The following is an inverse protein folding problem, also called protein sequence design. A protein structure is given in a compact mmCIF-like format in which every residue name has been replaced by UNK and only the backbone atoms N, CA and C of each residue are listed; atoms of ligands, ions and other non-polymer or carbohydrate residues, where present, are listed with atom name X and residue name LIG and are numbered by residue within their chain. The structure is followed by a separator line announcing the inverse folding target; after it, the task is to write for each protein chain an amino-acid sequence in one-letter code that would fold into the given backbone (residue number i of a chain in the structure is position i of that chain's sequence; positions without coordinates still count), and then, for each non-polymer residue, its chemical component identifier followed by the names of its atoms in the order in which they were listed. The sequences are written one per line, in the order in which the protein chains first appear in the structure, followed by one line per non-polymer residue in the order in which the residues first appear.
data_IF_728616274919
#
_entry.id   IF_728616274919
#
_cell.length_a   1.000
_cell.length_b   1.000
_cell.length_c   1.000
_cell.angle_alpha   90.00
_cell.angle_beta   90.00
_cell.angle_gamma   90.00
#
_symmetry.space_group_name_H-M   'P 1'
#
loop_
_entity.id
_entity.type
_entity.pdbx_description
1 polymer ?
#
# COMPACT_ATOMS: atom_id res chain seq x y z
N UNK A 1 -28.38 2.61 0.68
CA UNK A 1 -27.35 3.01 0.15
C UNK A 1 -27.24 1.26 0.04
N UNK A 2 -26.19 1.16 -1.23
CA UNK A 2 -25.70 0.07 -1.75
C UNK A 2 -25.33 -0.75 -1.03
N UNK A 3 -24.88 -1.06 -0.07
CA UNK A 3 -24.03 -1.93 0.70
C UNK A 3 -23.49 -2.81 -0.32
N UNK A 4 -22.48 -3.44 -1.06
CA UNK A 4 -22.44 -4.31 -1.65
C UNK A 4 -23.46 -6.00 -1.34
N UNK A 5 -23.92 -6.56 -2.23
CA UNK A 5 -24.49 -7.62 -1.29
C UNK A 5 -23.45 -8.70 -0.80
N UNK A 6 -23.22 -9.36 -0.21
CA UNK A 6 -22.64 -10.58 1.24
C UNK A 6 -22.15 -11.15 -0.03
N UNK A 7 -20.63 -11.14 -0.26
CA UNK A 7 -19.82 -11.89 -1.45
C UNK A 7 -19.77 -10.87 -2.31
N UNK A 8 -20.15 -9.69 -2.77
CA UNK A 8 -20.40 -8.98 -3.74
C UNK A 8 -18.83 -8.16 -3.86
N UNK A 9 -17.88 -8.57 -3.08
CA UNK A 9 -16.91 -7.54 -2.84
C UNK A 9 -15.88 -8.57 -3.55
N UNK A 10 -15.32 -8.43 -4.86
CA UNK A 10 -14.30 -9.28 -5.54
C UNK A 10 -12.77 -9.24 -5.00
N UNK A 11 -12.48 -7.58 -5.17
CA UNK A 11 -10.92 -7.54 -4.46
C UNK A 11 -11.35 -5.45 -4.66
N UNK A 12 -10.30 -5.55 -3.42
CA UNK A 12 -9.99 -4.07 -2.90
C UNK A 12 -8.77 -3.31 -3.88
N UNK A 13 -8.68 -2.18 -4.60
CA UNK A 13 -7.57 -1.94 -4.94
C UNK A 13 -7.21 -0.32 -4.02
N UNK A 14 -5.68 -0.63 -3.57
CA UNK A 14 -5.69 0.52 -3.19
C UNK A 14 -4.40 1.53 -3.79
N UNK A 15 -4.77 2.56 -4.08
CA UNK A 15 -4.29 3.27 -4.35
C UNK A 15 -3.25 4.24 -3.75
N UNK A 16 -1.61 4.48 -4.44
CA UNK A 16 -0.94 5.15 -3.45
C UNK A 16 -0.24 6.15 -4.35
N UNK A 17 0.54 7.15 -3.70
CA UNK A 17 1.07 8.31 -4.45
C UNK A 17 2.76 7.30 -5.15
N UNK A 18 2.62 6.98 -4.53
CA UNK A 18 4.60 6.28 -4.64
C UNK A 18 5.42 7.22 -3.57
N UNK A 19 4.88 7.97 -2.85
CA UNK A 19 5.49 9.06 -2.26
C UNK A 19 6.67 9.66 -2.48
N UNK A 20 7.59 10.34 -1.66
CA UNK A 20 9.21 11.24 -2.68
C UNK A 20 10.04 10.39 -3.16
N UNK A 21 9.88 8.85 -3.04
CA UNK A 21 11.13 8.35 -3.87
C UNK A 21 10.55 7.54 -5.00
N UNK A 22 9.64 8.33 -5.26
CA UNK A 22 8.66 7.68 -6.66
C UNK A 22 9.44 7.50 -7.97
N UNK A 23 9.94 8.67 -8.22
CA UNK A 23 10.79 8.63 -9.46
C UNK A 23 11.96 8.21 -9.37
N UNK A 24 12.59 8.47 -7.86
CA UNK A 24 13.98 8.00 -8.04
C UNK A 24 14.63 6.28 -8.47
N UNK A 25 15.74 6.47 -9.05
CA UNK A 25 16.01 5.30 -9.26
C UNK A 25 16.79 4.16 -8.24
N UNK A 26 16.53 2.96 -8.34
CA UNK A 26 16.59 2.45 -7.29
C UNK A 26 17.79 2.32 -6.05
N UNK A 27 19.24 2.65 -7.19
CA UNK A 27 20.37 2.94 -6.74
C UNK A 27 20.92 3.78 -5.48
N UNK A 28 20.31 4.99 -6.13
CA UNK A 28 20.06 6.26 -4.96
C UNK A 28 19.07 6.29 -3.27
N UNK A 29 18.41 4.38 -3.91
CA UNK A 29 17.67 4.56 -2.37
C UNK A 29 18.36 4.53 -1.16
N UNK A 30 20.17 3.91 -1.62
CA UNK A 30 20.71 3.47 0.01
C UNK A 30 21.60 4.31 0.59
N UNK A 31 21.60 6.39 0.01
CA UNK A 31 22.17 7.25 0.60
C UNK A 31 21.06 7.89 0.83
N UNK A 32 19.76 7.92 0.90
CA UNK A 32 18.53 8.96 1.02
C UNK A 32 18.66 8.99 2.66
N UNK A 33 18.34 10.46 2.99
CA UNK A 33 18.23 10.60 4.21
C UNK A 33 16.51 11.19 4.65
N UNK A 34 16.10 11.16 6.40
CA UNK A 34 14.90 11.60 6.49
C UNK A 34 14.66 12.72 6.05
N UNK A 35 15.27 13.52 5.78
CA UNK A 35 15.62 15.13 5.45
C UNK A 35 14.25 14.81 3.72
N UNK A 36 14.64 13.98 2.98
CA UNK A 36 14.34 13.55 1.75
C UNK A 36 12.94 12.72 1.52
N UNK A 37 13.00 12.27 2.73
CA UNK A 37 11.62 11.68 2.91
C UNK A 37 10.62 12.88 3.31
N UNK A 38 11.19 13.67 3.84
CA UNK A 38 10.31 14.57 4.40
C UNK A 38 9.55 15.48 3.36
N UNK A 39 10.06 15.50 1.98
CA UNK A 39 9.49 16.24 0.78
C UNK A 39 8.23 16.32 -0.30
N UNK A 40 7.52 15.63 0.95
CA UNK A 40 6.00 14.32 0.03
C UNK A 40 5.07 15.42 -1.42
N UNK A 41 5.01 15.02 -2.51
CA UNK A 41 4.29 15.69 -3.33
C UNK A 41 2.99 15.91 -3.08
N UNK A 42 2.05 15.47 -2.82
CA UNK A 42 0.74 15.71 -2.80
C UNK A 42 0.39 15.93 -1.44
N UNK A 43 0.63 15.54 -0.21
CA UNK A 43 -0.01 15.22 0.81
C UNK A 43 0.99 16.20 2.35
N UNK A 44 0.55 17.42 3.00
CA UNK A 44 0.77 17.79 4.30
C UNK A 44 0.35 16.84 5.31
N UNK A 45 1.35 15.87 5.59
CA UNK A 45 1.42 15.15 6.69
C UNK A 45 2.41 14.88 8.10
N UNK A 46 2.14 14.46 9.06
CA UNK A 46 3.33 13.98 10.05
C UNK A 46 4.43 13.66 9.51
N UNK A 47 5.43 13.88 10.55
CA UNK A 47 6.80 12.68 10.16
C UNK A 47 7.02 11.84 10.06
N UNK A 48 6.44 10.73 10.56
CA UNK A 48 6.08 9.16 10.67
C UNK A 48 5.48 8.84 9.16
N UNK A 49 4.24 9.30 9.14
CA UNK A 49 3.15 9.10 7.66
C UNK A 49 3.83 9.30 6.50
N UNK A 50 5.04 10.54 6.50
CA UNK A 50 5.64 10.55 5.26
C UNK A 50 6.48 10.21 4.63
N UNK A 51 7.21 9.65 5.83
CA UNK A 51 8.42 8.30 6.18
C UNK A 51 8.15 7.16 5.73
N UNK A 52 6.58 6.80 6.21
CA UNK A 52 5.90 5.40 5.58
C UNK A 52 5.40 5.94 4.44
N UNK A 53 5.04 6.50 3.86
CA UNK A 53 4.25 6.78 2.73
C UNK A 53 5.73 6.87 1.83
N UNK A 54 7.00 7.25 1.82
CA UNK A 54 8.29 7.55 1.14
C UNK A 54 8.65 5.71 0.81
N UNK A 55 8.17 5.27 2.15
CA UNK A 55 8.97 3.71 1.86
C UNK A 55 7.50 2.58 1.24
N UNK A 56 6.69 3.19 0.75
CA UNK A 56 5.47 2.54 0.59
C UNK A 56 4.65 1.64 2.29
N UNK A 57 5.52 1.49 3.22
CA UNK A 57 4.76 1.07 4.58
C UNK A 57 3.97 1.16 5.18
N UNK A 58 3.09 2.79 4.62
CA UNK A 58 1.78 3.15 4.76
C UNK A 58 0.73 2.46 4.32
N UNK A 59 1.01 1.87 3.08
CA UNK A 59 0.33 1.33 2.25
C UNK A 59 0.10 -0.19 2.93
N UNK A 60 1.83 -0.69 2.87
CA UNK A 60 1.28 -2.22 3.51
C UNK A 60 0.75 -2.33 4.88
N UNK A 61 0.64 -1.29 5.59
CA UNK A 61 -0.14 -1.06 7.02
C UNK A 61 -1.92 -1.15 6.57
N UNK A 62 -1.85 -0.81 5.44
CA UNK A 62 -3.52 0.00 5.00
C UNK A 62 -3.77 -1.56 4.60
N UNK A 63 -3.07 -2.32 3.64
CA UNK A 63 -3.50 -3.26 3.29
C UNK A 63 -3.83 -4.34 4.49
N UNK A 64 -3.37 -4.51 5.17
CA UNK A 64 -3.84 -5.29 6.66
C UNK A 64 -4.82 -4.64 7.33
N UNK A 65 -5.00 -2.84 7.01
CA UNK A 65 -6.62 -2.31 7.18
C UNK A 65 -7.21 -2.72 7.28
N UNK A 66 -7.32 -2.89 5.59
CA UNK A 66 -8.24 -3.48 4.67
C UNK A 66 -8.83 -4.94 4.98
N UNK A 67 -8.06 -5.69 4.90
CA UNK A 67 -8.31 -7.14 5.41
C UNK A 67 -9.17 -6.92 6.93
N UNK A 68 -8.64 -6.27 7.90
CA UNK A 68 -9.86 -6.04 8.97
C UNK A 68 -10.68 -5.75 9.14
N UNK A 69 -11.12 -4.53 8.11
CA UNK A 69 -12.00 -3.81 7.68
C UNK A 69 -13.15 -4.53 6.84
N UNK A 70 -12.68 -4.45 6.37
CA UNK A 70 -13.68 -5.44 5.27
C UNK A 70 -13.84 -6.57 4.85
N UNK A 71 -13.00 -7.52 5.33
CA UNK A 71 -12.86 -9.37 5.71
C UNK A 71 -12.42 -9.75 4.13
N UNK A 72 -11.42 -8.98 3.43
CA UNK A 72 -11.14 -8.96 1.82
C UNK A 72 -9.96 -9.84 2.22
N UNK A 73 -9.64 -11.17 1.60
CA UNK A 73 -8.27 -12.08 2.06
C UNK A 73 -7.06 -10.95 1.11
N UNK A 74 -6.17 -11.36 1.63
CA UNK A 74 -4.57 -10.53 1.08
C UNK A 74 -4.25 -10.48 0.30
N UNK A 75 -4.95 -12.16 -0.97
CA UNK A 75 -4.75 -12.07 -2.07
C UNK A 75 -5.23 -11.46 -3.08
N UNK A 76 -6.73 -10.66 -2.83
CA UNK A 76 -7.76 -9.97 -3.32
C UNK A 76 -7.30 -8.15 -2.79
N UNK A 77 -6.50 -8.27 -2.39
CA UNK A 77 -5.89 -6.42 -2.05
C UNK A 77 -4.81 -6.46 -3.07
N UNK A 78 -4.87 -5.33 -3.73
CA UNK A 78 -4.18 -4.78 -4.70
C UNK A 78 -3.47 -3.85 -4.58
N UNK A 79 -2.21 -3.73 -4.66
CA UNK A 79 -1.88 -2.13 -4.38
C UNK A 79 -1.32 -1.28 -5.76
N UNK A 80 -1.66 0.18 -6.19
CA UNK A 80 -1.29 0.44 -7.67
C UNK A 80 -0.81 2.01 -7.37
N UNK A 81 -0.20 2.41 -7.88
CA UNK A 81 0.46 3.64 -8.19
C UNK A 81 -0.18 4.72 -8.63
N UNK A 82 -0.99 5.70 -8.20
CA UNK A 82 -1.39 6.55 -8.69
C UNK A 82 -1.17 7.98 -8.29
N UNK A 83 -0.26 8.37 -9.11
CA UNK A 83 0.74 9.72 -8.92
C UNK A 83 -0.18 10.90 -8.82
N UNK A 84 -1.62 11.18 -8.88
CA UNK A 84 -2.34 12.33 -9.10
C UNK A 84 -2.86 12.66 -7.51
N UNK A 85 -3.34 11.09 -6.63
CA UNK A 85 -4.19 11.10 -5.96
C UNK A 85 -5.30 11.67 -5.77
N UNK A 86 -5.90 11.57 -6.85
CA UNK A 86 -7.51 11.64 -7.41
C UNK A 86 -8.22 11.08 -6.90
N UNK A 87 -8.09 9.65 -7.75
CA UNK A 87 -8.94 8.31 -7.17
C UNK A 87 -8.09 7.71 -5.82
N UNK A 88 -8.83 7.52 -4.60
CA UNK A 88 -8.51 7.55 -3.50
C UNK A 88 -8.52 6.25 -2.86
N UNK A 89 -9.34 5.22 -3.61
CA UNK A 89 -9.31 3.80 -3.56
C UNK A 89 -10.25 3.32 -5.01
N UNK A 90 -10.47 2.07 -4.53
CA UNK A 90 -11.65 1.03 -5.82
C UNK A 90 -11.45 -0.24 -5.40
N UNK A 91 -12.78 -0.36 -5.51
CA UNK A 91 -13.31 -1.66 -5.21
C UNK A 91 -14.13 -2.31 -6.03
N UNK A 92 -13.93 -3.60 -6.81
CA UNK A 92 -13.97 -4.12 -7.85
C UNK A 92 -14.88 -5.31 -7.18
N UNK A 93 -16.25 -5.28 -7.91
CA UNK A 93 -17.65 -6.30 -7.84
C UNK A 93 -17.33 -7.61 -8.75
N UNK A 94 -18.41 -8.22 -8.26
CA UNK A 94 -18.08 -10.01 -8.67
C UNK A 94 -18.41 -9.65 -10.32
N UNK A 95 -19.49 -8.63 -10.91
CA UNK A 95 -19.95 -8.77 -12.18
C UNK A 95 -18.53 -7.95 -12.64
N UNK A 96 -17.58 -7.75 -12.40
CA UNK A 96 -16.00 -6.97 -12.38
C UNK A 96 -16.80 -5.71 -12.74
N UNK A 97 -17.89 -4.99 -11.64
CA UNK A 97 -17.89 -3.36 -11.94
C UNK A 97 -16.61 -2.86 -11.14
N UNK A 98 -16.39 -1.62 -11.31
CA UNK A 98 -15.58 -1.12 -10.64
C UNK A 98 -15.67 0.28 -9.99
N UNK A 99 -16.37 0.75 -8.73
CA UNK A 99 -16.74 1.53 -8.18
C UNK A 99 -15.19 2.45 -7.61
N UNK A 100 -14.94 4.03 -7.32
CA UNK A 100 -14.35 4.33 -7.21
C UNK A 100 -14.45 5.38 -6.48
N UNK A 101 -13.80 5.96 -5.70
CA UNK A 101 -14.06 7.33 -4.61
C UNK A 101 -13.27 8.14 -5.01
N UNK A 102 -13.43 9.58 -5.71
CA UNK A 102 -12.85 10.84 -6.20
C UNK A 102 -12.39 11.49 -5.50
N UNK A 103 -11.76 12.77 -5.08
CA UNK A 103 -11.93 13.70 -4.57
C UNK A 103 -10.36 14.59 -4.87
N UNK A 104 -10.42 15.73 -4.36
CA UNK A 104 -9.18 16.13 -3.97
C UNK A 104 -8.46 15.85 -2.67
N UNK A 105 -6.97 15.66 -3.32
CA UNK A 105 -5.91 15.15 -1.93
C UNK A 105 -6.44 15.43 -0.24
N UNK A 106 -7.45 15.35 0.21
CA UNK A 106 -7.96 16.66 1.12
C UNK A 106 -8.83 15.78 2.67
N UNK A 107 -7.94 15.37 3.99
CA UNK A 107 -8.78 14.73 4.73
C UNK A 107 -10.08 15.17 5.45
N UNK A 108 -9.97 16.37 4.70
CA UNK A 108 -11.13 16.95 5.60
C UNK A 108 -12.51 16.21 4.94
N UNK A 109 -12.18 15.77 3.78
CA UNK A 109 -13.53 14.68 3.01
C UNK A 109 -13.54 13.49 3.59
N UNK A 110 -12.46 12.30 3.56
CA UNK A 110 -12.64 11.50 4.36
C UNK A 110 -13.58 11.79 6.42
N UNK A 111 -12.63 12.73 6.80
CA UNK A 111 -13.37 13.29 7.93
C UNK A 111 -14.93 13.50 7.86
N UNK A 112 -15.49 14.29 6.85
CA UNK A 112 -16.30 14.91 7.05
C UNK A 112 -17.40 13.72 6.74
N UNK A 113 -17.23 12.85 5.62
CA UNK A 113 -18.05 11.45 5.74
C UNK A 113 -17.84 10.75 6.65
N UNK A 114 -17.06 10.36 7.64
CA UNK A 114 -17.29 9.72 8.72
C UNK A 114 -18.56 10.07 10.14
N UNK A 115 -18.22 11.86 9.84
CA UNK A 115 -18.89 12.30 10.69
C UNK A 115 -20.50 12.60 10.21
N UNK A 116 -20.48 12.29 9.27
CA UNK A 116 -22.23 12.77 8.93
C UNK A 116 -22.98 11.69 7.75
N UNK A 117 -22.22 10.33 8.07
CA UNK A 117 -22.84 9.23 7.65
C UNK A 117 -23.86 8.67 8.27
N UNK A 118 -25.13 8.08 7.70
CA UNK A 118 -25.21 8.02 5.71
C UNK A 118 -25.59 9.11 5.21
N UNK A 119 -25.68 10.20 5.73
CA UNK A 119 -25.81 11.44 4.75
C UNK A 119 -24.89 12.00 3.73
N UNK A 120 -25.14 12.97 3.48
CA UNK A 120 -24.17 14.38 3.07
C UNK A 120 -24.49 15.04 3.20
N UNK A 121 -23.52 16.41 3.64
CA UNK A 121 -23.62 17.31 3.86
C UNK A 121 -23.27 18.82 2.60
N UNK A 122 -23.75 19.34 2.22
CA UNK A 122 -23.25 20.41 1.16
C UNK A 122 -22.46 21.26 1.87
N UNK A 123 -21.44 21.53 1.05
CA UNK A 123 -20.09 22.32 1.28
C UNK A 123 -20.08 23.79 0.83
N UNK A 124 -19.66 24.78 0.78
CA UNK A 124 -18.87 25.17 0.16
C UNK A 124 -18.32 26.16 -0.95
N UNK A 125 -17.96 25.81 -2.13
CA UNK A 125 -17.18 26.24 -3.65
C UNK A 125 -15.88 26.70 -3.20
N UNK A 126 -16.19 28.04 -2.09
CA UNK A 126 -15.05 28.66 -1.84
C UNK A 126 -13.80 28.45 -1.05
N UNK A 127 -14.78 26.88 -0.38
CA UNK A 127 -13.75 26.59 0.44
C UNK A 127 -13.35 25.28 0.28
N UNK A 128 -14.18 24.47 -0.86
CA UNK A 128 -13.81 23.55 -1.14
C UNK A 128 -14.06 23.49 -2.57
N UNK A 129 -13.79 23.69 -4.11
CA UNK A 129 -13.50 23.26 -4.81
C UNK A 129 -14.16 22.14 -5.57
N UNK A 130 -15.17 22.23 -6.51
CA UNK A 130 -15.52 20.78 -7.26
C UNK A 130 -14.47 20.28 -7.93
N UNK A 131 -14.34 19.33 -7.65
CA UNK A 131 -13.28 17.94 -9.14
C UNK A 131 -13.68 18.85 -10.68
N UNK A 132 -12.89 19.23 -11.15
CA UNK A 132 -12.90 19.77 -13.03
C UNK A 132 -12.11 18.60 -13.76
N UNK A 133 -12.57 17.29 -13.91
CA UNK A 133 -12.16 16.62 -14.95
C UNK A 133 -11.21 17.26 -15.92
N UNK A 134 -11.66 18.03 -16.65
CA UNK A 134 -11.36 19.04 -17.63
C UNK A 134 -9.68 19.79 -17.56
N UNK A 135 -9.42 20.18 -16.48
CA UNK A 135 -8.40 20.74 -15.74
C UNK A 135 -7.24 19.89 -15.30
N UNK A 136 -7.75 18.81 -14.80
CA UNK A 136 -7.01 17.78 -13.89
C UNK A 136 -6.02 17.11 -14.83
N UNK A 137 -6.36 16.99 -16.12
CA UNK A 137 -5.23 15.85 -17.15
C UNK A 137 -5.39 14.92 -16.99
N UNK A 138 -4.27 13.98 -16.85
CA UNK A 138 -4.33 12.53 -17.00
C UNK A 138 -4.26 11.90 -15.34
N UNK A 139 -5.13 10.89 -15.71
CA UNK A 139 -5.23 9.76 -14.60
C UNK A 139 -4.12 8.74 -14.70
N UNK A 140 -2.94 8.86 -14.28
CA UNK A 140 -1.98 7.39 -14.25
C UNK A 140 -2.43 6.37 -13.61
N UNK A 141 -2.16 5.44 -13.62
CA UNK A 141 -1.64 4.18 -12.51
C UNK A 141 -0.57 3.11 -13.29
N UNK A 142 0.27 2.60 -12.41
CA UNK A 142 1.76 1.45 -12.61
C UNK A 142 1.53 0.92 -11.40
N UNK A 143 2.41 -0.42 -11.72
CA UNK A 143 2.70 -1.15 -11.11
C UNK A 143 3.74 -0.86 -9.89
N UNK A 144 3.43 -1.20 -8.57
CA UNK A 144 4.54 -0.60 -7.76
C UNK A 144 5.72 -1.63 -8.10
N UNK A 145 7.17 -0.98 -7.73
CA UNK A 145 8.31 -1.36 -8.10
C UNK A 145 8.71 -2.33 -6.86
N UNK A 146 8.88 -3.57 -6.42
CA UNK A 146 8.60 -4.50 -5.29
C UNK A 146 10.47 -4.24 -4.81
N UNK A 147 11.24 -4.42 -5.79
CA UNK A 147 12.49 -3.95 -5.54
C UNK A 147 13.00 -2.70 -4.97
N UNK A 148 11.83 -1.62 -5.68
CA UNK A 148 12.32 -0.24 -4.67
C UNK A 148 11.46 -0.26 -3.25
N UNK A 149 10.30 -1.26 -3.00
CA UNK A 149 9.46 -1.29 -2.21
C UNK A 149 9.44 -2.10 -1.08
N UNK A 150 10.54 -2.91 -0.67
CA UNK A 150 10.68 -4.23 0.54
C UNK A 150 9.84 -4.47 1.25
N UNK A 151 8.79 -3.18 1.61
CA UNK A 151 8.06 -3.54 3.08
C UNK A 151 6.76 -3.43 2.77
N UNK A 152 6.52 -3.81 1.11
CA UNK A 152 5.14 -4.14 0.74
C UNK A 152 5.22 -5.70 1.04
N UNK A 153 6.13 -6.56 0.83
CA UNK A 153 6.36 -7.87 0.58
C UNK A 153 6.26 -8.10 2.21
N UNK A 154 6.65 -7.25 2.94
CA UNK A 154 6.46 -7.39 4.10
C UNK A 154 5.21 -7.98 4.89
N UNK A 155 4.84 -6.37 4.55
CA UNK A 155 3.15 -6.54 4.92
C UNK A 155 2.03 -7.29 4.94
N UNK A 156 2.23 -8.09 3.76
CA UNK A 156 1.65 -8.99 2.84
C UNK A 156 2.01 -10.51 4.03
N UNK A 157 3.43 -10.30 3.66
CA UNK A 157 4.15 -11.69 4.56
C UNK A 157 3.28 -11.67 6.06
N UNK A 158 3.54 -10.70 7.09
CA UNK A 158 3.08 -10.13 8.28
C UNK A 158 1.54 -10.71 8.28
N UNK A 159 0.59 -10.25 7.59
CA UNK A 159 -0.87 -10.45 7.27
C UNK A 159 -0.93 -12.04 7.32
N UNK A 160 -0.35 -13.30 7.10
CA UNK A 160 -0.41 -14.49 6.73
C UNK A 160 -0.41 -14.85 5.11
N UNK A 161 -0.25 -13.87 4.57
CA UNK A 161 0.14 -14.39 3.27
C UNK A 161 1.06 -15.30 3.11
N UNK A 162 0.79 -16.73 2.88
CA UNK A 162 2.21 -17.48 2.54
C UNK A 162 3.38 -16.89 1.86
N UNK A 163 4.33 -16.57 2.68
CA UNK A 163 5.55 -16.30 1.53
C UNK A 163 5.67 -18.24 0.89
N UNK A 164 5.66 -17.97 -0.30
CA UNK A 164 6.17 -19.18 -0.83
C UNK A 164 7.74 -18.88 -1.41
N UNK A 165 8.85 -19.23 -0.93
CA UNK A 165 10.05 -19.28 -1.52
C UNK A 165 10.56 -18.55 -2.49
N UNK A 166 11.28 -17.67 -2.61
CA UNK A 166 11.65 -17.25 -3.97
C UNK A 166 10.88 -16.62 -4.85
N UNK A 167 9.79 -16.99 -5.20
CA UNK A 167 8.78 -15.44 -5.92
C UNK A 167 7.57 -15.68 -5.38
N UNK A 168 7.17 -14.67 -4.93
CA UNK A 168 5.67 -14.32 -4.80
C UNK A 168 5.32 -14.72 -6.11
N UNK A 169 4.70 -16.32 -6.87
CA UNK A 169 3.93 -16.27 -7.81
C UNK A 169 2.74 -15.31 -7.45
N UNK A 170 2.66 -14.05 -8.27
CA UNK A 170 2.03 -13.10 -8.62
C UNK A 170 0.40 -14.09 -9.12
N UNK A 171 0.17 -14.02 -8.08
CA UNK A 171 -1.46 -14.81 -8.30
C UNK A 171 -2.29 -13.99 -9.30
N UNK A 172 -1.81 -14.00 -10.50
CA UNK A 172 -2.40 -13.49 -11.70
C UNK A 172 -3.13 -14.89 -11.98
N UNK A 173 -4.43 -14.91 -11.62
CA UNK A 173 -5.57 -15.73 -12.12
C UNK A 173 -6.46 -14.32 -13.70
N UNK A 174 -5.45 -14.72 -14.55
CA UNK A 174 -6.19 -14.59 -15.72
C UNK A 174 -5.32 -13.70 -17.02
N UNK A 175 -4.00 -12.96 -16.70
CA UNK A 175 -3.48 -12.30 -17.62
C UNK A 175 -1.93 -12.94 -17.36
N UNK A 176 -1.36 -13.95 -18.36
CA UNK A 176 0.10 -13.79 -18.80
C UNK A 176 0.58 -13.08 -19.12
N UNK A 177 1.75 -12.49 -18.84
CA UNK A 177 2.73 -11.08 -18.89
C UNK A 177 4.16 -12.08 -18.83
N UNK A 178 4.64 -12.24 -19.77
CA UNK A 178 6.14 -12.83 -20.07
C UNK A 178 7.04 -11.67 -19.26
N UNK A 179 7.87 -12.25 -18.27
CA UNK A 179 8.50 -11.65 -17.98
C UNK A 179 10.24 -12.22 -18.21
N UNK A 180 10.35 -11.20 -18.91
CA UNK A 180 12.22 -12.11 -19.31
C UNK A 180 13.40 -11.98 -18.30
N UNK A 181 13.60 -13.08 -18.25
CA UNK A 181 15.18 -13.43 -17.12
C UNK A 181 16.15 -12.42 -17.79
N UNK A 182 16.93 -12.24 -16.66
CA UNK A 182 18.09 -11.50 -16.22
C UNK A 182 18.04 -11.52 -14.69
N UNK A 183 18.21 -11.50 -13.89
CA UNK A 183 20.10 -12.02 -13.68
C UNK A 183 20.19 -13.04 -12.38
N UNK A 184 21.41 -13.58 -12.18
CA UNK A 184 21.53 -14.86 -10.82
C UNK A 184 21.72 -13.55 -9.40
N UNK A 185 20.82 -14.44 -8.73
CA UNK A 185 21.04 -14.23 -7.09
C UNK A 185 22.07 -15.65 -6.40
N UNK A 186 22.65 -14.06 -5.29
CA UNK A 186 23.51 -15.24 -4.59
C UNK A 186 22.69 -16.07 -3.84
N UNK A 187 23.00 -17.16 -3.15
CA UNK A 187 22.49 -17.90 -2.56
C UNK A 187 22.88 -17.48 -0.82
N UNK A 188 21.83 -17.57 -0.30
CA UNK A 188 21.69 -17.34 1.45
C UNK A 188 21.11 -18.42 1.46
N UNK A 189 22.04 -19.47 2.21
CA UNK A 189 21.54 -20.67 2.99
C UNK A 189 21.14 -21.07 4.27
N UNK A 190 20.07 -20.62 4.51
CA UNK A 190 18.79 -20.88 5.36
C UNK A 190 19.19 -22.30 6.31
N UNK A 191 20.69 -22.51 7.34
CA UNK A 191 20.52 -23.24 8.29
C UNK A 191 19.37 -22.99 9.10
N UNK A 192 18.55 -24.09 10.01
CA UNK A 192 17.92 -24.11 10.61
C UNK A 192 16.24 -23.47 10.82
N UNK A 193 15.59 -24.54 10.22
CA UNK A 193 13.78 -24.39 10.76
C UNK A 193 13.24 -25.58 10.14
N UNK A 194 13.51 -26.23 11.80
CA UNK A 194 12.82 -27.89 11.92
C UNK A 194 12.15 -27.47 13.21
N UNK A 195 10.75 -27.99 13.06
CA UNK A 195 9.84 -27.54 14.60
C UNK A 195 9.45 -26.45 15.03
N UNK A 196 8.42 -25.93 15.06
CA UNK A 196 7.65 -25.25 16.12
C UNK A 196 6.04 -25.31 15.69
N UNK A 197 5.78 -25.83 16.36
CA UNK A 197 3.87 -25.86 16.00
C UNK A 197 3.41 -24.56 16.80
N UNK A 198 2.05 -24.65 16.24
CA UNK A 198 1.49 -23.69 16.50
C UNK A 198 0.89 -23.28 18.44
N UNK A 199 1.37 -22.37 18.56
CA UNK A 199 0.42 -21.48 19.67
C UNK A 199 1.37 -20.07 20.02
N UNK A 200 0.76 -19.31 19.42
CA UNK A 200 1.10 -17.73 19.32
C UNK A 200 0.28 -16.76 19.44
N UNK A 201 -0.91 -16.31 19.96
CA UNK A 201 -1.43 -15.09 19.51
C UNK A 201 -1.41 -13.80 20.27
N UNK A 202 -0.25 -13.79 20.58
CA UNK A 202 0.21 -12.47 21.52
C UNK A 202 2.36 -12.30 20.65
N UNK A 203 2.68 -13.53 20.91
CA UNK A 203 4.63 -13.21 20.38
C UNK A 203 4.42 -12.83 19.38
N UNK A 204 3.51 -13.09 18.20
CA UNK A 204 3.58 -13.26 16.50
C UNK A 204 3.99 -11.58 16.56
N UNK A 205 3.19 -10.16 17.22
CA UNK A 205 3.21 -8.96 16.81
C UNK A 205 4.68 -8.80 17.47
N UNK A 206 5.02 -8.84 19.02
CA UNK A 206 6.57 -8.52 19.12
C UNK A 206 7.29 -9.18 18.26
N UNK A 207 7.60 -10.30 17.13
CA UNK A 207 8.25 -11.05 16.27
C UNK A 207 8.34 -10.65 15.10
N UNK A 208 6.87 -9.85 14.74
CA UNK A 208 7.20 -9.17 13.75
C UNK A 208 7.82 -8.09 13.34
N UNK A 209 7.80 -7.46 15.15
CA UNK A 209 8.17 -6.19 14.99
C UNK A 209 9.48 -6.01 15.43
N UNK A 210 9.50 -6.96 15.84
CA UNK A 210 11.01 -7.14 16.29
C UNK A 210 11.80 -7.38 14.58
N UNK A 211 11.39 -8.60 14.32
CA UNK A 211 11.83 -8.94 13.19
C UNK A 211 11.75 -7.73 11.98
N UNK A 212 11.01 -6.87 11.64
CA UNK A 212 10.78 -5.84 10.98
C UNK A 212 12.18 -4.65 11.46
N UNK A 213 12.06 -4.78 12.70
CA UNK A 213 13.62 -3.96 13.50
C UNK A 213 15.19 -4.47 12.72
N UNK A 214 14.58 -5.91 12.93
CA UNK A 214 16.26 -6.41 12.20
C UNK A 214 16.73 -6.41 10.70
N UNK A 215 15.47 -6.64 10.23
CA UNK A 215 15.27 -6.35 8.56
C UNK A 215 15.51 -5.04 8.10
N UNK A 216 14.76 -4.27 8.74
CA UNK A 216 15.41 -2.21 8.47
C UNK A 216 16.55 -1.86 8.96
N UNK A 217 17.57 -2.96 9.30
CA UNK A 217 18.45 -2.50 10.35
C UNK A 217 19.50 -2.19 9.09
N UNK A 218 19.55 -2.42 7.72
CA UNK A 218 20.72 -1.91 6.81
C UNK A 218 19.92 0.03 6.27
N UNK A 219 18.89 0.18 6.69
CA UNK A 219 18.17 1.26 6.31
C UNK A 219 17.74 2.10 7.67
N UNK A 220 17.16 1.38 8.97
CA UNK A 220 17.46 2.19 9.49
C UNK A 220 18.49 2.46 11.08
N UNK A 221 19.34 2.06 10.63
CA UNK A 221 20.82 2.36 11.54
C UNK A 221 21.06 3.78 11.28
N UNK A 222 21.23 4.29 10.11
CA UNK A 222 21.19 5.84 9.59
C UNK A 222 20.57 6.40 9.73
N UNK A 223 18.63 6.52 10.27
CA UNK A 223 17.83 7.18 9.99
C UNK A 223 17.38 7.57 11.91
N UNK A 224 18.21 6.56 12.78
CA UNK A 224 18.17 7.82 14.24
C UNK A 224 19.16 8.49 14.35
N UNK A 225 20.67 9.19 14.06
CA UNK A 225 21.15 9.89 14.25
C UNK A 225 20.97 10.99 14.14
#
# INVERSE_FOLDING_TARGET
HPRLPEGGLRRIILTASGGAFRDWPVEKLKDVKPADALKHPNWSMGRKITVDSATLMNKGLEVIEAHYLFGADYDNIDIVIHPQSIIHSMVETQDSSVLAQLGWPDMRLPILYTLSWPDRVPTSEITWPRLDFIKMGDLTFREPNRDKYPSMDLSYAAGGRRYHDGRAECGQRGRRWRCFSTTKSPTWTSAGSSRAHATATATTCGSAVAGGHRALRPMGARLRR
#
